data_IF_718617416070
#
_entry.id   IF_718617416070
#
_cell.length_a   1.000
_cell.length_b   1.000
_cell.length_c   1.000
_cell.angle_alpha   90.00
_cell.angle_beta   90.00
_cell.angle_gamma   90.00
#
_symmetry.space_group_name_H-M   'P 1'
#
loop_
_entity.id
_entity.type
_entity.pdbx_description
1 polymer ?
#
# COMPACT_ATOMS: atom_id res chain seq x y z
N UNK A 1 2.94 -20.11 -29.34
CA UNK A 1 2.64 -19.49 -29.47
C UNK A 1 2.51 -18.84 -28.65
N UNK A 2 2.75 -19.09 -28.44
CA UNK A 2 1.95 -18.20 -28.22
C UNK A 2 1.70 -18.09 -27.59
N UNK A 3 1.41 -18.02 -28.21
CA UNK A 3 1.66 -17.49 -27.21
C UNK A 3 0.86 -16.36 -26.87
N UNK A 4 -0.30 -16.18 -26.95
CA UNK A 4 -0.58 -14.36 -26.56
C UNK A 4 -1.51 -15.26 -25.01
N UNK A 5 -1.50 -15.58 -24.52
CA UNK A 5 -1.81 -16.09 -23.08
C UNK A 5 -2.08 -14.40 -22.35
N UNK A 6 -3.48 -13.90 -22.46
CA UNK A 6 -3.23 -12.70 -21.06
C UNK A 6 -2.92 -13.76 -19.76
N UNK A 7 -1.64 -13.10 -18.76
CA UNK A 7 -1.25 -13.57 -17.86
C UNK A 7 -2.84 -12.45 -16.94
N UNK A 8 -2.64 -13.41 -15.98
CA UNK A 8 -3.60 -13.37 -15.23
C UNK A 8 -2.63 -12.77 -13.71
N UNK A 9 -2.85 -11.65 -13.56
CA UNK A 9 -2.61 -11.30 -12.32
C UNK A 9 -2.91 -12.28 -10.66
N UNK A 10 -4.02 -12.77 -10.97
CA UNK A 10 -3.80 -13.55 -9.58
C UNK A 10 -2.75 -14.41 -9.26
N UNK A 11 -2.28 -14.97 -10.60
CA UNK A 11 -1.01 -16.10 -10.48
C UNK A 11 -0.05 -14.92 -9.68
N UNK A 12 0.28 -13.87 -9.66
CA UNK A 12 1.18 -13.29 -9.16
C UNK A 12 1.14 -12.46 -7.94
N UNK A 13 -0.77 -12.13 -7.79
CA UNK A 13 -0.57 -12.30 -6.49
C UNK A 13 -0.57 -13.34 -5.09
N UNK A 14 -1.60 -14.41 -5.57
CA UNK A 14 -1.01 -15.22 -4.87
C UNK A 14 0.35 -15.69 -4.57
N UNK A 15 1.34 -15.90 -5.37
CA UNK A 15 2.47 -15.76 -5.19
C UNK A 15 3.11 -14.99 -4.09
N UNK A 16 2.86 -13.76 -4.09
CA UNK A 16 3.18 -12.76 -3.04
C UNK A 16 2.29 -13.19 -1.88
N UNK A 17 1.30 -13.44 -1.88
CA UNK A 17 0.85 -13.57 -0.32
C UNK A 17 1.72 -15.01 0.26
N UNK A 18 1.99 -15.61 -0.58
CA UNK A 18 2.90 -16.98 -0.05
C UNK A 18 4.34 -16.75 -0.16
N UNK A 19 4.90 -15.51 -0.47
CA UNK A 19 6.47 -14.76 -0.37
C UNK A 19 6.35 -13.83 1.03
N UNK A 20 5.57 -13.66 1.14
CA UNK A 20 5.31 -12.55 2.39
C UNK A 20 5.16 -13.28 4.05
N UNK A 21 4.60 -14.25 3.90
CA UNK A 21 4.14 -15.25 4.83
C UNK A 21 5.71 -15.44 4.91
N UNK A 22 6.20 -16.19 4.02
CA UNK A 22 7.75 -16.88 3.95
C UNK A 22 9.20 -15.61 4.27
N UNK A 23 8.67 -14.21 4.32
CA UNK A 23 9.21 -13.14 4.04
C UNK A 23 10.26 -13.32 2.89
N UNK A 24 10.01 -13.51 2.03
CA UNK A 24 10.58 -13.15 0.99
C UNK A 24 10.42 -11.95 0.44
N UNK A 25 11.30 -10.69 0.93
CA UNK A 25 10.46 -9.26 0.09
C UNK A 25 10.84 -8.92 -0.73
N UNK A 26 12.18 -9.51 -1.43
CA UNK A 26 12.64 -9.04 -2.94
C UNK A 26 11.41 -9.71 -3.95
N UNK A 27 11.44 -10.97 -4.17
CA UNK A 27 10.52 -11.98 -4.64
C UNK A 27 8.84 -10.98 -4.37
N UNK A 28 8.61 -10.75 -3.53
CA UNK A 28 7.07 -10.20 -2.79
C UNK A 28 7.27 -9.11 -3.83
N UNK A 29 8.18 -8.07 -3.85
CA UNK A 29 7.99 -6.85 -4.01
C UNK A 29 7.84 -6.89 -5.72
N UNK A 30 8.68 -7.51 -6.21
CA UNK A 30 8.51 -8.19 -7.78
C UNK A 30 7.14 -8.27 -8.01
N UNK A 31 6.24 -9.48 -7.52
CA UNK A 31 4.95 -10.06 -7.42
C UNK A 31 3.92 -9.26 -7.01
N UNK A 32 3.94 -8.25 -6.47
CA UNK A 32 3.03 -7.06 -5.94
C UNK A 32 2.80 -5.84 -7.54
N UNK A 33 4.42 -5.68 -7.62
CA UNK A 33 4.39 -4.88 -8.66
C UNK A 33 4.14 -5.36 -9.96
N UNK A 34 4.00 -6.45 -10.37
CA UNK A 34 3.84 -7.25 -12.16
C UNK A 34 1.88 -7.44 -11.79
N UNK A 35 1.68 -7.47 -10.29
CA UNK A 35 0.04 -7.91 -10.09
C UNK A 35 -0.56 -6.37 -10.42
N UNK A 36 -0.14 -5.03 -9.90
CA UNK A 36 -0.51 -3.59 -10.36
C UNK A 36 -0.18 -3.36 -11.32
N UNK A 37 0.42 -4.07 -12.21
CA UNK A 37 1.14 -3.90 -13.72
C UNK A 37 0.05 -4.18 -14.64
N UNK A 38 -0.61 -5.68 -13.95
CA UNK A 38 -1.44 -6.19 -14.95
C UNK A 38 -2.84 -5.98 -14.44
N UNK A 39 -3.39 -5.25 -13.40
CA UNK A 39 -4.96 -4.94 -12.47
C UNK A 39 -4.36 -3.53 -12.08
N UNK A 40 -3.92 -2.37 -13.40
CA UNK A 40 -3.84 -1.72 -12.89
C UNK A 40 -4.92 -0.16 -12.40
N UNK A 41 -6.08 -0.87 -11.93
CA UNK A 41 -7.10 0.13 -11.79
C UNK A 41 -8.02 -0.85 -10.26
N UNK A 42 -7.25 -1.26 -9.92
CA UNK A 42 -7.36 -2.31 -8.86
C UNK A 42 -7.06 -1.40 -7.72
N UNK A 43 -7.66 -0.68 -6.63
CA UNK A 43 -7.05 -0.12 -5.36
C UNK A 43 -6.73 -1.52 -4.22
N UNK A 44 -6.61 -2.14 -4.06
CA UNK A 44 -6.57 -3.11 -2.83
C UNK A 44 -5.35 -3.15 -3.41
N UNK A 45 -4.56 -3.74 -5.07
CA UNK A 45 -2.90 -4.21 -4.58
C UNK A 45 -2.48 -3.30 -4.90
N UNK A 46 -2.93 -1.87 -4.98
CA UNK A 46 -1.74 -0.88 -4.75
C UNK A 46 -1.49 -1.06 -2.91
N UNK A 47 -2.52 -1.11 -2.21
CA UNK A 47 -2.60 -0.79 -0.89
C UNK A 47 -1.65 -1.56 -0.55
N UNK A 48 -1.86 -3.44 -1.01
CA UNK A 48 -0.78 -3.82 -0.49
C UNK A 48 0.29 -3.46 -0.98
N UNK A 49 0.47 -3.19 -2.07
CA UNK A 49 2.45 -2.57 -2.97
C UNK A 49 2.99 -1.62 -1.38
N UNK A 50 1.80 -0.97 -1.61
CA UNK A 50 2.40 0.28 -0.41
C UNK A 50 2.57 -0.56 0.92
N UNK A 51 1.95 -1.59 1.47
CA UNK A 51 2.31 -1.98 2.91
C UNK A 51 3.53 -2.77 2.71
N UNK A 52 3.66 -3.34 1.73
CA UNK A 52 5.35 -3.89 1.69
C UNK A 52 5.82 -2.90 1.54
N UNK A 53 6.33 -1.74 0.90
CA UNK A 53 7.47 -0.77 0.51
C UNK A 53 7.14 -0.14 1.70
N UNK A 54 6.13 -0.13 2.51
CA UNK A 54 6.32 0.63 4.24
C UNK A 54 7.32 -0.44 5.28
N UNK A 55 6.81 -1.69 4.97
CA UNK A 55 7.69 -2.74 5.81
C UNK A 55 9.18 -2.96 5.75
N UNK A 56 9.45 -3.12 4.02
CA UNK A 56 10.94 -2.86 3.89
C UNK A 56 11.52 -1.46 3.55
N UNK A 57 10.97 -0.67 4.18
CA UNK A 57 11.13 1.12 4.42
C UNK A 57 11.50 1.24 3.25
N UNK A 58 11.04 1.48 2.24
CA UNK A 58 11.04 1.94 0.63
C UNK A 58 9.84 2.70 0.51
N UNK A 59 10.19 4.15 1.71
CA UNK A 59 9.13 5.06 1.68
C UNK A 59 8.63 5.62 0.84
N UNK A 60 9.79 6.46 -0.51
CA UNK A 60 9.06 7.33 -1.26
C UNK A 60 8.37 6.24 -2.75
N UNK A 61 8.45 4.98 -2.63
CA UNK A 61 7.77 4.21 -3.30
C UNK A 61 6.45 3.47 -3.16
N UNK A 62 6.64 3.88 -1.82
CA UNK A 62 5.20 3.51 -0.85
C UNK A 62 4.46 3.89 -1.27
N UNK A 63 4.31 5.89 -0.64
CA UNK A 63 3.74 6.36 -1.13
C UNK A 63 3.23 6.94 -2.58
N UNK A 64 4.10 6.80 -3.60
CA UNK A 64 3.54 6.34 -5.05
C UNK A 64 2.43 5.23 -5.10
N UNK A 65 2.98 4.38 -4.57
CA UNK A 65 1.59 3.11 -4.46
C UNK A 65 0.40 4.10 -3.93
N UNK A 66 0.58 4.26 -2.39
CA UNK A 66 -0.23 4.86 -1.36
C UNK A 66 -1.58 5.97 -2.22
N UNK A 67 -0.88 6.57 -3.03
CA UNK A 67 -1.35 7.62 -4.01
C UNK A 67 -1.97 7.48 -5.15
N UNK A 68 -1.34 6.20 -5.57
CA UNK A 68 -2.42 5.78 -6.45
C UNK A 68 -3.74 4.96 -5.96
N UNK A 69 -3.51 4.41 -4.84
CA UNK A 69 -4.91 3.53 -4.39
C UNK A 69 -5.93 4.51 -4.07
N UNK A 70 -5.34 5.89 -3.38
CA UNK A 70 -6.23 6.85 -3.27
C UNK A 70 -6.78 7.55 -4.75
N UNK A 71 -5.98 7.61 -5.41
CA UNK A 71 -6.93 7.90 -6.51
C UNK A 71 -7.95 7.41 -7.45
N UNK A 72 -7.93 5.55 -7.40
CA UNK A 72 -8.80 4.94 -7.83
C UNK A 72 -9.47 4.97 -6.42
N UNK A 73 -9.98 5.03 -4.73
CA UNK A 73 -10.97 5.02 -4.65
C UNK A 73 -10.77 5.85 -3.28
N UNK A 74 -11.21 7.04 -3.57
CA UNK A 74 -10.65 7.94 -2.14
C UNK A 74 -11.39 8.00 -1.29
N UNK A 75 -12.76 6.97 -0.58
CA UNK A 75 -13.24 6.41 0.37
C UNK A 75 -12.23 5.28 0.51
N UNK A 76 -11.33 4.83 0.22
CA UNK A 76 -10.80 3.33 0.97
C UNK A 76 -9.82 3.76 1.91
N UNK A 77 -10.42 3.90 2.76
CA UNK A 77 -9.04 4.41 4.55
C UNK A 77 -8.41 3.90 4.54
N UNK A 78 -7.56 2.79 4.21
CA UNK A 78 -6.54 2.31 4.10
C UNK A 78 -5.45 2.51 3.22
N UNK A 79 -5.51 3.26 1.59
CA UNK A 79 -4.68 3.96 1.10
C UNK A 79 -4.24 4.94 1.82
N UNK A 80 -5.26 5.90 3.26
CA UNK A 80 -4.91 7.36 3.46
C UNK A 80 -4.41 6.42 4.77
N UNK A 81 -4.58 5.51 5.47
CA UNK A 81 -3.50 5.39 6.44
C UNK A 81 -2.27 4.78 6.25
N UNK A 82 -2.24 4.22 5.14
CA UNK A 82 -1.01 3.88 4.39
C UNK A 82 0.13 5.19 4.62
N UNK A 83 -0.70 5.79 3.76
CA UNK A 83 -0.07 7.28 3.41
C UNK A 83 0.64 8.02 4.32
N UNK A 84 -0.48 7.89 5.53
CA UNK A 84 0.43 8.32 6.81
C UNK A 84 1.30 8.12 7.60
N UNK A 85 1.02 6.77 7.63
CA UNK A 85 2.13 5.70 8.24
C UNK A 85 3.72 6.19 7.49
N UNK A 86 3.54 6.67 6.26
CA UNK A 86 4.89 6.18 5.62
C UNK A 86 5.40 7.79 5.36
N UNK A 87 4.62 8.66 5.62
CA UNK A 87 5.18 9.79 5.86
C UNK A 87 5.27 9.69 7.48
N UNK A 88 5.15 9.39 8.41
CA UNK A 88 5.53 9.57 9.14
C UNK A 88 6.83 8.95 9.35
N UNK A 89 7.16 7.69 8.62
CA UNK A 89 8.48 7.04 8.74
C UNK A 89 9.74 8.48 7.98
N UNK A 90 8.94 9.32 7.34
CA UNK A 90 10.50 10.23 6.40
C UNK A 90 9.70 11.17 7.35
N UNK A 91 9.16 11.61 8.53
CA UNK A 91 9.30 12.68 9.64
C UNK A 91 8.28 13.73 9.24
N UNK A 92 7.64 13.55 7.97
CA UNK A 92 6.70 14.51 7.57
C UNK A 92 5.43 14.89 8.46
N UNK A 93 5.59 15.06 9.31
CA UNK A 93 4.49 15.18 10.48
C UNK A 93 3.27 15.79 9.94
N UNK A 94 3.26 16.59 9.45
CA UNK A 94 2.29 17.67 9.11
C UNK A 94 0.95 16.99 8.00
N UNK A 95 1.65 15.91 6.99
CA UNK A 95 1.66 14.98 5.90
C UNK A 95 0.58 13.62 6.73
N UNK A 96 1.33 13.51 7.86
CA UNK A 96 1.16 12.22 8.02
C UNK A 96 -0.16 12.49 8.80
N UNK A 97 0.15 13.51 9.77
CA UNK A 97 -1.43 13.79 10.63
C UNK A 97 -2.77 13.74 9.86
N UNK A 98 -2.28 14.55 8.84
CA UNK A 98 -3.45 14.49 7.78
C UNK A 98 -4.44 13.57 7.03
N UNK A 99 -3.20 12.76 6.87
CA UNK A 99 -3.55 11.43 5.98
C UNK A 99 -4.29 10.61 7.18
N UNK A 100 -3.53 10.43 8.22
CA UNK A 100 -3.92 9.65 9.55
C UNK A 100 -5.43 10.52 9.95
N UNK A 101 -5.75 11.91 9.81
CA UNK A 101 -7.03 11.65 9.94
C UNK A 101 -7.92 11.89 9.08
N UNK A 102 -7.73 11.26 7.83
CA UNK A 102 -8.68 11.37 7.00
C UNK A 102 -9.18 9.88 7.30
N UNK A 103 -8.13 9.23 7.12
CA UNK A 103 -8.35 7.33 7.19
C UNK A 103 -9.43 7.32 8.88
N UNK A 104 -9.06 7.87 9.58
CA UNK A 104 -10.47 8.36 11.00
C UNK A 104 -11.72 8.48 10.54
N UNK A 105 -11.58 9.26 9.51
CA UNK A 105 -13.10 10.05 8.92
C UNK A 105 -13.79 9.11 8.32
N UNK A 106 -12.94 7.95 7.42
CA UNK A 106 -13.61 7.13 7.13
C UNK A 106 -13.66 5.66 7.27
N UNK A 107 -13.31 6.00 9.00
CA UNK A 107 -14.12 4.42 9.88
C UNK A 107 -12.85 3.69 10.36
N UNK A 108 -11.06 4.26 10.05
CA UNK A 108 -10.40 3.35 10.11
C UNK A 108 -9.79 3.65 11.92
N UNK A 109 -10.25 2.63 12.73
CA UNK A 109 -9.94 2.45 13.91
C UNK A 109 -8.38 2.66 14.11
N UNK A 110 -7.40 2.14 13.96
CA UNK A 110 -6.40 2.14 13.91
C UNK A 110 -5.68 3.63 13.75
N UNK A 111 -6.50 4.44 13.19
CA UNK A 111 -5.43 5.68 13.09
C UNK A 111 -5.73 6.36 13.98
N UNK A 112 -7.16 6.33 15.17
CA UNK A 112 -6.72 7.31 15.98
C UNK A 112 -5.49 7.07 17.49
N UNK A 113 -5.00 5.60 16.95
CA UNK A 113 -3.84 5.09 17.94
C UNK A 113 -2.36 5.82 17.42
N UNK A 114 -2.78 6.15 16.30
CA UNK A 114 -1.14 6.48 15.39
C UNK A 114 -1.20 8.00 15.68
N UNK A 115 -2.57 8.70 15.89
CA UNK A 115 -2.34 9.96 15.80
C UNK A 115 -2.09 10.67 17.70
N UNK A 116 -2.62 9.66 18.31
CA UNK A 116 -2.11 10.02 19.64
C UNK A 116 -0.27 9.50 19.81
N UNK A 117 -0.09 8.99 18.88
CA UNK A 117 1.54 8.70 18.92
C UNK A 117 2.42 10.00 18.63
N UNK A 118 1.89 10.36 17.36
CA UNK A 118 2.48 11.51 16.62
C UNK A 118 1.88 12.92 17.35
N UNK A 119 1.16 13.25 18.45
CA UNK A 119 0.84 13.83 19.09
C UNK A 119 1.58 14.57 20.04
N UNK A 120 2.72 13.11 20.22
CA UNK A 120 2.89 13.04 21.85
C UNK A 120 4.72 13.73 21.40
#
# INVERSE_FOLDING_TARGET
>A
DSIARPVDPAFFYARYQCETKLRMWQPALFDIARTCYLAPKEPTFFAEWASLDLRVKRYDEGISAASRCIELAPEYADGYLLLGLLYKEKNMKAEAIKNLKKAEELGDKRAAGYLEKIKK
#
